data_IF_974174019358
#
_entry.id   IF_974174019358
#
_cell.length_a   1.000
_cell.length_b   1.000
_cell.length_c   1.000
_cell.angle_alpha   90.00
_cell.angle_beta   90.00
_cell.angle_gamma   90.00
#
_symmetry.space_group_name_H-M   'P 1'
#
loop_
_entity.id
_entity.type
_entity.pdbx_description
1 polymer ?
#
# COMPACT_ATOMS: atom_id res chain seq x y z
N UNK A 1 -17.95 3.62 29.63
CA UNK A 1 -17.80 3.40 28.60
C UNK A 1 -16.13 4.47 27.94
N UNK A 2 -15.52 3.54 27.86
CA UNK A 2 -14.22 3.97 27.79
C UNK A 2 -14.00 4.57 26.16
N UNK A 3 -13.83 5.84 26.11
CA UNK A 3 -13.64 6.88 25.27
C UNK A 3 -12.35 5.88 24.16
N UNK A 4 -10.95 5.79 24.39
CA UNK A 4 -10.07 5.35 24.37
C UNK A 4 -10.20 4.03 23.47
N UNK A 5 -11.21 2.81 23.60
CA UNK A 5 -11.11 1.94 22.35
C UNK A 5 -11.88 2.18 21.42
N UNK A 6 -12.84 3.26 21.44
CA UNK A 6 -13.29 3.77 19.96
C UNK A 6 -12.53 4.64 19.00
N UNK A 7 -11.86 4.84 19.61
CA UNK A 7 -11.01 5.79 18.77
C UNK A 7 -10.01 4.86 17.73
N UNK A 8 -9.67 3.31 17.98
CA UNK A 8 -8.91 2.60 17.36
C UNK A 8 -9.01 2.22 16.13
N UNK A 9 -10.22 1.31 15.82
CA UNK A 9 -11.23 1.74 14.62
C UNK A 9 -10.86 2.46 13.46
N UNK A 10 -11.44 3.71 13.83
CA UNK A 10 -11.68 5.13 13.26
C UNK A 10 -10.03 5.66 12.98
N UNK A 11 -8.97 5.37 14.00
CA UNK A 11 -7.55 5.84 13.16
C UNK A 11 -7.28 4.15 12.59
N UNK A 12 -7.20 3.69 12.62
CA UNK A 12 -7.19 2.58 11.32
C UNK A 12 -7.97 2.58 10.36
N UNK A 13 -9.19 3.34 10.05
CA UNK A 13 -9.99 3.38 8.45
C UNK A 13 -9.00 4.61 8.31
N UNK A 14 -8.61 6.09 9.00
CA UNK A 14 -8.46 7.15 8.48
C UNK A 14 -6.94 6.53 7.67
N UNK A 15 -5.89 5.59 8.20
CA UNK A 15 -4.62 5.11 7.69
C UNK A 15 -4.64 4.39 6.87
N UNK A 16 -6.10 3.32 6.62
CA UNK A 16 -6.29 3.18 5.32
C UNK A 16 -6.15 4.01 4.12
N UNK A 17 -7.44 4.83 4.35
CA UNK A 17 -7.67 6.00 3.37
C UNK A 17 -6.22 6.85 2.99
N UNK A 18 -5.71 7.41 4.20
CA UNK A 18 -4.52 8.10 3.41
C UNK A 18 -3.35 7.36 2.53
N UNK A 19 -3.41 5.69 2.87
CA UNK A 19 -2.29 4.64 2.51
C UNK A 19 -3.27 4.43 0.82
N UNK A 20 -4.38 4.50 0.35
CA UNK A 20 -4.98 4.29 -0.54
C UNK A 20 -4.79 5.88 -1.33
N UNK A 21 -4.94 6.87 -1.04
CA UNK A 21 -4.46 8.53 -1.69
C UNK A 21 -3.39 8.19 -1.81
N UNK A 22 -1.93 7.58 -1.40
CA UNK A 22 -0.97 7.81 -1.54
C UNK A 22 -0.92 6.77 -2.61
N UNK A 23 -0.94 5.40 -2.55
CA UNK A 23 -0.95 4.96 -3.72
C UNK A 23 -1.73 5.14 -4.64
N UNK A 24 -2.32 5.97 -5.13
CA UNK A 24 -2.94 6.52 -6.59
C UNK A 24 -2.36 7.42 -6.82
N UNK A 25 -1.38 7.94 -6.16
CA UNK A 25 -0.90 9.26 -6.28
C UNK A 25 0.20 8.99 -6.95
N UNK A 26 1.12 7.89 -6.41
CA UNK A 26 2.01 7.24 -6.78
C UNK A 26 1.73 6.51 -8.37
N UNK A 27 0.32 5.71 -8.12
CA UNK A 27 0.37 5.47 -9.94
C UNK A 27 -0.04 6.49 -10.97
N UNK A 28 -0.30 7.79 -10.25
CA UNK A 28 -0.65 8.60 -10.93
C UNK A 28 0.79 9.18 -11.74
N UNK A 29 1.68 9.45 -10.94
CA UNK A 29 3.21 9.90 -10.85
C UNK A 29 3.77 8.49 -12.26
N UNK A 30 3.73 7.15 -12.04
CA UNK A 30 4.09 7.05 -12.61
C UNK A 30 3.78 6.69 -13.91
N UNK A 31 2.01 7.30 -14.34
CA UNK A 31 1.58 7.22 -15.65
C UNK A 31 2.10 8.74 -16.32
N UNK A 32 1.91 9.59 -15.83
CA UNK A 32 2.61 11.04 -16.20
C UNK A 32 3.79 10.99 -16.68
N UNK A 33 5.03 9.55 -15.80
CA UNK A 33 6.47 9.30 -16.37
C UNK A 33 6.61 8.59 -17.60
N UNK A 34 5.14 7.36 -17.61
CA UNK A 34 5.58 6.86 -18.64
C UNK A 34 4.84 7.48 -20.12
N UNK A 35 3.89 8.44 -19.76
CA UNK A 35 3.41 9.40 -21.17
C UNK A 35 4.52 10.37 -21.34
N UNK A 36 5.41 10.80 -20.81
CA UNK A 36 6.61 11.41 -21.18
C UNK A 36 7.04 11.30 -22.64
N UNK A 37 6.88 12.45 -23.29
CA UNK A 37 7.39 12.50 -24.66
C UNK A 37 8.91 12.14 -25.01
N UNK A 38 9.82 12.23 -24.11
CA UNK A 38 11.61 12.13 -23.86
C UNK A 38 11.41 10.45 -23.32
N UNK A 39 10.59 9.94 -23.25
CA UNK A 39 10.58 7.92 -22.38
C UNK A 39 10.62 8.36 -20.86
N UNK A 40 10.46 6.98 -20.17
CA UNK A 40 10.48 7.39 -18.84
C UNK A 40 11.73 7.06 -18.05
N UNK A 41 12.32 8.18 -16.99
CA UNK A 41 13.07 8.11 -16.31
C UNK A 41 13.29 6.73 -15.66
N UNK A 42 13.95 5.76 -15.58
CA UNK A 42 13.73 4.84 -14.94
C UNK A 42 14.25 4.79 -13.38
N UNK A 43 14.79 6.14 -12.84
CA UNK A 43 14.85 5.70 -11.63
C UNK A 43 13.59 6.53 -10.87
N UNK A 44 13.03 7.47 -11.47
CA UNK A 44 12.02 7.55 -11.11
C UNK A 44 10.26 6.89 -11.21
N UNK A 45 10.33 5.91 -11.94
CA UNK A 45 9.57 4.69 -12.04
C UNK A 45 9.87 3.56 -10.91
N UNK A 46 10.93 3.39 -10.71
CA UNK A 46 12.11 2.41 -10.01
C UNK A 46 11.69 3.06 -8.51
N UNK A 47 11.68 4.56 -8.06
CA UNK A 47 11.29 4.55 -6.83
C UNK A 47 10.16 4.56 -6.59
N UNK A 48 9.09 4.78 -7.72
CA UNK A 48 7.64 5.04 -7.50
C UNK A 48 7.21 3.16 -7.03
N UNK A 49 7.54 2.87 -8.33
CA UNK A 49 7.17 1.03 -8.17
C UNK A 49 7.37 0.49 -6.38
N UNK A 50 8.60 0.80 -6.33
CA UNK A 50 9.34 0.50 -4.65
C UNK A 50 8.35 1.17 -3.52
N UNK A 51 8.13 2.22 -3.77
CA UNK A 51 6.93 2.74 -2.46
C UNK A 51 5.66 2.26 -2.87
N UNK A 52 4.95 2.37 -4.09
CA UNK A 52 3.63 1.77 -4.08
C UNK A 52 3.92 0.32 -3.50
N UNK A 53 4.53 -0.38 -3.96
CA UNK A 53 4.38 -1.95 -3.02
C UNK A 53 5.09 -2.06 -1.48
N UNK A 54 5.35 -1.05 -0.98
CA UNK A 54 5.37 -0.69 0.23
C UNK A 54 4.28 -0.27 1.20
N UNK A 55 3.47 0.79 -0.05
CA UNK A 55 2.58 1.36 0.89
C UNK A 55 1.61 0.16 0.58
N UNK A 56 1.24 -0.47 -0.09
CA UNK A 56 0.23 -1.39 -0.42
C UNK A 56 0.76 -3.19 0.65
N UNK A 57 1.86 -2.80 1.41
CA UNK A 57 2.33 -3.93 2.34
C UNK A 57 0.98 -4.41 3.47
N UNK A 58 0.16 -4.92 3.71
CA UNK A 58 0.05 -5.34 4.45
C UNK A 58 0.20 -6.35 5.73
N UNK A 59 0.51 -5.47 6.63
CA UNK A 59 1.05 -5.95 7.77
C UNK A 59 0.43 -7.24 8.23
N UNK A 60 0.47 -8.42 7.99
CA UNK A 60 -0.45 -9.61 8.24
C UNK A 60 0.10 -10.20 9.84
N UNK A 61 1.44 -9.51 10.41
CA UNK A 61 1.39 -9.77 11.89
C UNK A 61 0.62 -9.05 13.04
N UNK A 62 -0.45 -8.06 12.81
CA UNK A 62 -1.57 -7.19 13.41
C UNK A 62 -3.18 -7.61 13.15
N UNK A 63 -2.90 -8.75 12.48
CA UNK A 63 -4.12 -9.40 11.98
C UNK A 63 -4.66 -10.86 13.03
N UNK A 64 -4.76 -10.85 13.97
CA UNK A 64 -5.00 -12.09 14.64
C UNK A 64 -6.46 -12.90 14.04
N UNK A 65 -5.92 -12.85 12.47
CA UNK A 65 -6.60 -13.75 11.63
C UNK A 65 -5.59 -15.04 11.63
N UNK A 66 -5.29 -15.93 11.96
CA UNK A 66 -4.85 -17.27 11.74
C UNK A 66 -5.43 -17.92 10.99
N UNK A 67 -5.57 -17.20 9.11
CA UNK A 67 -5.46 -18.08 7.96
C UNK A 67 -4.31 -18.77 7.82
N UNK A 68 -4.49 -20.20 7.80
CA UNK A 68 -3.48 -20.79 7.15
C UNK A 68 -3.23 -21.12 5.67
N UNK A 69 -2.94 -20.20 4.83
CA UNK A 69 -2.37 -20.08 3.77
C UNK A 69 -0.82 -20.17 4.16
N UNK A 70 -1.06 -21.67 3.98
CA UNK A 70 0.51 -22.44 3.10
C UNK A 70 0.83 -21.53 1.52
N UNK A 71 2.02 -21.34 1.39
CA UNK A 71 2.67 -20.61 0.43
C UNK A 71 2.98 -22.08 -0.19
N UNK A 72 2.51 -22.45 -1.30
CA UNK A 72 3.06 -23.41 -2.05
C UNK A 72 3.13 -25.14 -1.30
N UNK A 73 2.69 -25.76 -1.81
CA UNK A 73 3.13 -27.38 -1.63
C UNK A 73 2.03 -27.65 -3.54
N UNK A 74 3.67 -27.56 -4.03
CA UNK A 74 3.52 -28.51 -5.47
C UNK A 74 4.54 -29.14 -5.67
N UNK A 75 4.65 -30.29 -6.58
CA UNK A 75 5.29 -31.46 -6.29
C UNK A 75 7.33 -31.53 -6.39
#
# INVERSE_FOLDING_TARGET
MDPQTQNTSLQRLQNVERRVVRVLDIAGGVMEELASPSGPRKDFVNSHCREFMQSIKVDYSSSSLHLPFSPYRES
#
